data_IF_607105277904
#
_entry.id   IF_607105277904
#
_cell.length_a   1.000
_cell.length_b   1.000
_cell.length_c   1.000
_cell.angle_alpha   90.00
_cell.angle_beta   90.00
_cell.angle_gamma   90.00
#
_symmetry.space_group_name_H-M   'P 1'
#
loop_
_entity.id
_entity.type
_entity.pdbx_description
1 polymer ?
#
# COMPACT_ATOMS: atom_id res chain seq x y z
N UNK A 1 -21.42 71.33 15.97
CA UNK A 1 -20.31 70.99 15.17
C UNK A 1 -20.12 69.51 14.87
N UNK A 2 -20.36 68.86 13.71
CA UNK A 2 -20.61 67.48 12.97
C UNK A 2 -19.12 66.92 13.39
N UNK A 3 -18.77 66.00 13.72
CA UNK A 3 -17.84 64.98 13.18
C UNK A 3 -18.40 63.42 12.99
N UNK A 4 -18.51 63.41 11.65
CA UNK A 4 -18.80 61.80 11.07
C UNK A 4 -18.00 61.05 11.43
N UNK A 5 -18.26 59.88 12.02
CA UNK A 5 -17.77 58.34 11.86
C UNK A 5 -18.01 57.75 10.89
N UNK A 6 -17.19 57.56 9.99
CA UNK A 6 -17.18 56.85 8.71
C UNK A 6 -16.56 55.31 9.05
N UNK A 7 -17.55 54.28 8.71
CA UNK A 7 -17.47 52.79 8.25
C UNK A 7 -15.84 52.21 8.32
N UNK A 8 -15.26 51.34 8.74
CA UNK A 8 -14.43 50.24 8.90
C UNK A 8 -15.09 49.17 9.18
N UNK A 9 -15.54 48.06 7.97
CA UNK A 9 -15.75 46.88 7.87
C UNK A 9 -16.24 46.94 6.48
N UNK A 10 -15.89 45.73 5.48
CA UNK A 10 -16.12 44.21 5.77
C UNK A 10 -14.37 43.84 4.98
N UNK A 11 -13.62 42.93 5.92
CA UNK A 11 -12.51 42.61 5.03
C UNK A 11 -12.03 41.00 5.78
N UNK A 12 -12.89 40.55 6.21
CA UNK A 12 -12.72 39.17 7.04
C UNK A 12 -13.59 38.10 5.74
N UNK A 13 -14.26 38.14 4.90
CA UNK A 13 -14.81 37.22 4.39
C UNK A 13 -14.47 36.94 3.27
N UNK A 14 -13.25 36.88 2.86
CA UNK A 14 -12.48 36.82 1.06
C UNK A 14 -11.14 35.52 1.28
N UNK A 15 -11.06 35.67 2.70
CA UNK A 15 -10.06 34.06 2.53
C UNK A 15 -11.11 32.82 2.93
N UNK A 16 -12.52 32.54 3.66
CA UNK A 16 -12.49 31.18 3.49
C UNK A 16 -13.00 30.47 2.15
N UNK A 17 -13.04 31.06 1.09
CA UNK A 17 -14.23 30.42 0.08
C UNK A 17 -12.70 29.80 -1.15
N UNK A 18 -11.86 30.48 -0.69
CA UNK A 18 -10.65 29.87 -1.64
C UNK A 18 -9.71 28.87 -1.20
N UNK A 19 -10.21 28.40 0.08
CA UNK A 19 -9.58 27.13 0.49
C UNK A 19 -10.61 26.09 -0.11
N UNK A 20 -12.15 26.13 -0.19
CA UNK A 20 -12.98 25.07 -0.58
C UNK A 20 -13.00 24.58 -1.80
N UNK A 21 -12.50 25.98 -2.77
CA UNK A 21 -12.74 25.70 -4.15
C UNK A 21 -11.06 24.81 -4.73
N UNK A 22 -9.94 24.54 -3.44
CA UNK A 22 -8.70 23.70 -3.26
C UNK A 22 -8.71 22.39 -3.13
N UNK A 23 -9.52 22.12 -2.33
CA UNK A 23 -10.10 20.64 -2.20
C UNK A 23 -11.05 20.29 -2.79
N UNK A 24 -11.72 20.55 -3.75
CA UNK A 24 -12.21 19.86 -5.01
C UNK A 24 -12.07 19.42 -6.14
N UNK A 25 -10.85 20.48 -6.20
CA UNK A 25 -10.31 20.08 -7.71
C UNK A 25 -9.30 19.06 -7.55
N UNK A 26 -8.46 18.83 -5.88
CA UNK A 26 -7.62 17.74 -5.82
C UNK A 26 -8.93 16.33 -5.76
N UNK A 27 -9.95 16.61 -5.53
CA UNK A 27 -10.76 15.21 -5.52
C UNK A 27 -10.91 14.98 -7.07
N UNK A 28 -11.45 15.73 -8.05
CA UNK A 28 -11.40 15.50 -8.74
C UNK A 28 -10.54 14.95 -10.16
N UNK A 29 -9.54 15.56 -9.62
CA UNK A 29 -8.13 14.64 -10.03
C UNK A 29 -7.29 13.31 -10.04
N UNK A 30 -8.17 12.51 -9.08
CA UNK A 30 -7.73 11.06 -8.58
C UNK A 30 -8.76 10.29 -9.35
N UNK A 31 -10.13 10.70 -9.99
CA UNK A 31 -11.01 9.96 -10.84
C UNK A 31 -10.77 9.66 -12.21
N UNK A 32 -9.43 9.15 -12.35
CA UNK A 32 -9.19 8.67 -13.67
C UNK A 32 -10.59 8.12 -14.31
N UNK A 33 -11.34 8.75 -14.84
CA UNK A 33 -12.16 7.66 -15.25
C UNK A 33 -11.93 6.73 -15.87
N UNK A 34 -12.02 5.87 -15.88
CA UNK A 34 -11.81 4.31 -16.75
C UNK A 34 -12.49 4.34 -17.95
N UNK A 35 -11.81 4.30 -19.03
CA UNK A 35 -11.69 4.51 -20.98
C UNK A 35 -13.10 3.36 -20.70
N UNK A 36 -14.55 3.78 -21.42
CA UNK A 36 -15.47 3.52 -21.22
C UNK A 36 -15.50 3.61 -22.92
N UNK A 37 -15.63 2.62 -23.58
CA UNK A 37 -16.12 2.23 -24.75
C UNK A 37 -17.67 2.19 -24.87
N UNK A 38 -17.70 2.39 -26.15
CA UNK A 38 -19.50 2.61 -26.80
C UNK A 38 -20.41 1.75 -26.10
N UNK A 39 -19.96 -0.28 -26.36
CA UNK A 39 -20.66 -0.72 -25.62
C UNK A 39 -20.49 -1.10 -24.14
N UNK A 40 -21.25 -1.00 -22.94
CA UNK A 40 -21.12 -1.12 -21.91
C UNK A 40 -22.21 -1.94 -21.47
N UNK A 41 -21.63 -2.52 -20.46
CA UNK A 41 -22.74 -3.33 -19.65
C UNK A 41 -22.14 -3.08 -18.12
N UNK A 42 -23.50 -3.52 -17.03
CA UNK A 42 -23.22 -2.98 -15.38
C UNK A 42 -24.18 -3.67 -14.61
N UNK A 43 -23.86 -3.99 -13.33
CA UNK A 43 -24.88 -4.81 -12.42
C UNK A 43 -24.53 -4.35 -10.87
N UNK A 44 -25.24 -3.95 -10.72
CA UNK A 44 -25.08 -3.46 -9.11
C UNK A 44 -25.63 -4.83 -8.13
N UNK A 45 -24.82 -5.31 -7.00
CA UNK A 45 -25.02 -6.27 -5.90
C UNK A 45 -24.86 -5.23 -4.85
N UNK A 46 -25.98 -5.56 -3.93
CA UNK A 46 -25.98 -5.21 -2.16
C UNK A 46 -26.23 -6.12 -1.31
N UNK A 47 -25.37 -6.27 -0.72
CA UNK A 47 -25.89 -7.44 0.54
C UNK A 47 -25.24 -7.08 1.71
N UNK A 48 -26.09 -7.59 2.83
CA UNK A 48 -26.12 -7.12 4.09
C UNK A 48 -25.88 -8.12 5.06
N UNK A 49 -25.17 -8.31 6.49
CA UNK A 49 -25.11 -9.54 7.00
C UNK A 49 -24.56 -8.70 8.83
N UNK A 50 -24.77 -9.31 9.57
CA UNK A 50 -24.47 -9.36 11.11
C UNK A 50 -23.07 -8.67 11.30
N UNK A 51 -22.38 -8.11 11.97
CA UNK A 51 -21.03 -7.84 11.80
C UNK A 51 -20.58 -8.45 13.04
N UNK A 52 -21.78 -8.58 14.20
CA UNK A 52 -21.25 -9.85 15.22
C UNK A 52 -20.58 -10.70 15.38
N UNK A 53 -19.49 -11.10 15.65
CA UNK A 53 -18.10 -12.13 15.48
C UNK A 53 -18.53 -12.89 14.40
N UNK A 54 -18.50 -12.28 13.18
CA UNK A 54 -18.07 -12.40 11.92
C UNK A 54 -17.02 -11.81 11.38
N UNK A 55 -16.40 -12.95 10.14
CA UNK A 55 -14.99 -12.67 9.69
C UNK A 55 -15.69 -12.13 8.05
N UNK A 56 -15.27 -11.21 7.58
CA UNK A 56 -15.32 -11.07 6.18
C UNK A 56 -14.57 -11.50 5.26
N UNK A 57 -14.48 -12.45 4.17
CA UNK A 57 -13.43 -12.52 3.53
C UNK A 57 -13.79 -12.37 1.66
N UNK A 58 -12.80 -11.69 0.93
CA UNK A 58 -13.18 -11.00 -0.58
C UNK A 58 -12.04 -11.69 -1.06
N UNK A 59 -12.58 -12.26 -1.97
CA UNK A 59 -11.43 -12.75 -3.25
C UNK A 59 -12.15 -12.20 -4.52
N UNK A 60 -11.46 -10.95 -4.89
CA UNK A 60 -11.42 -9.98 -5.69
C UNK A 60 -10.41 -9.87 -6.99
N UNK A 61 -11.14 -10.45 -7.96
CA UNK A 61 -10.25 -10.12 -9.32
C UNK A 61 -10.88 -8.55 -10.18
N UNK A 62 -9.86 -7.86 -10.56
CA UNK A 62 -10.54 -6.69 -11.90
C UNK A 62 -11.01 -5.68 -11.32
N UNK A 63 -10.45 -5.30 -9.64
CA UNK A 63 -11.13 -4.28 -9.68
C UNK A 63 -10.98 -3.75 -8.34
N UNK A 64 -10.90 -2.91 -7.89
CA UNK A 64 -11.21 -2.31 -6.24
C UNK A 64 -11.86 -2.40 -4.71
N UNK A 65 -11.00 -2.87 -4.14
CA UNK A 65 -11.83 -3.05 -2.83
C UNK A 65 -11.55 -1.81 -1.89
N UNK A 66 -12.59 -0.94 -1.81
CA UNK A 66 -12.78 0.08 -0.56
C UNK A 66 -13.47 -0.37 0.63
N UNK A 67 -12.88 0.09 1.72
CA UNK A 67 -13.45 -0.13 3.23
C UNK A 67 -13.58 1.43 3.49
N UNK A 68 -15.16 1.20 4.51
CA UNK A 68 -15.35 2.57 4.97
C UNK A 68 -16.22 1.40 6.08
N UNK A 69 -15.03 2.12 7.29
CA UNK A 69 -15.61 2.22 8.71
C UNK A 69 -16.93 2.53 9.05
N UNK A 70 -17.81 1.86 9.83
CA UNK A 70 -19.00 2.31 10.05
C UNK A 70 -19.35 2.34 11.84
N UNK A 71 -20.46 2.62 12.75
CA UNK A 71 -20.81 2.17 14.05
C UNK A 71 -22.15 1.68 13.80
N UNK A 72 -22.54 1.05 12.54
CA UNK A 72 -23.51 -0.32 13.07
C UNK A 72 -23.01 -1.67 13.50
N UNK A 73 -23.92 -2.26 13.86
CA UNK A 73 -23.34 -3.63 13.82
C UNK A 73 -24.02 -4.65 12.66
N UNK A 74 -23.41 -4.09 11.71
CA UNK A 74 -23.49 -4.67 9.92
C UNK A 74 -22.82 -4.50 9.08
N UNK A 75 -22.43 -5.61 8.28
CA UNK A 75 -21.06 -5.32 7.03
C UNK A 75 -22.13 -5.57 6.40
N UNK A 76 -22.26 -4.33 5.11
CA UNK A 76 -22.94 -4.12 3.89
C UNK A 76 -21.69 -3.98 2.85
N UNK A 77 -21.94 -4.90 2.00
CA UNK A 77 -21.31 -5.22 0.53
C UNK A 77 -21.65 -4.30 -0.41
N UNK A 78 -21.11 -3.46 -1.27
CA UNK A 78 -21.80 -3.03 -2.40
C UNK A 78 -20.77 -3.08 -3.47
N UNK A 79 -21.39 -4.09 -4.47
CA UNK A 79 -20.44 -4.93 -5.76
C UNK A 79 -21.02 -4.05 -7.11
N UNK A 80 -19.99 -3.07 -8.03
CA UNK A 80 -20.41 -2.67 -8.92
C UNK A 80 -19.62 -3.80 -9.85
N UNK A 81 -19.96 -4.29 -10.93
CA UNK A 81 -19.70 -4.53 -11.94
C UNK A 81 -19.70 -4.09 -13.29
N UNK A 82 -18.74 -3.72 -14.09
CA UNK A 82 -19.16 -2.90 -15.79
C UNK A 82 -17.75 -3.93 -16.52
N UNK A 83 -18.51 -3.89 -17.96
CA UNK A 83 -17.64 -4.25 -18.88
C UNK A 83 -17.65 -3.35 -20.11
N UNK A 84 -16.80 -2.92 -20.74
CA UNK A 84 -17.10 -2.08 -22.18
C UNK A 84 -16.29 -2.26 -22.99
N UNK A 85 -16.56 -2.18 -24.35
CA UNK A 85 -15.76 -2.85 -25.38
C UNK A 85 -16.25 -1.89 -26.41
N UNK A 86 -15.56 -1.78 -27.79
CA UNK A 86 -15.57 -1.28 -28.82
C UNK A 86 -16.88 -2.09 -29.92
N UNK A 87 -16.41 -3.38 -29.40
CA UNK A 87 -17.36 -4.45 -29.96
C UNK A 87 -18.94 -5.25 -29.23
N UNK A 88 -19.88 -4.93 -29.25
CA UNK A 88 -21.13 -5.09 -28.76
C UNK A 88 -21.24 -6.72 -28.18
N UNK A 89 -20.48 -7.86 -29.04
CA UNK A 89 -20.68 -8.73 -28.94
C UNK A 89 -20.12 -9.37 -27.81
N UNK A 90 -18.33 -8.73 -27.72
CA UNK A 90 -17.50 -8.93 -26.60
C UNK A 90 -17.90 -8.50 -25.49
N UNK A 91 -18.36 -7.00 -25.54
CA UNK A 91 -18.61 -6.74 -24.13
C UNK A 91 -19.76 -7.76 -23.42
N UNK A 92 -20.96 -8.24 -24.47
CA UNK A 92 -21.50 -9.10 -23.43
C UNK A 92 -21.18 -10.28 -23.21
N UNK A 93 -20.61 -11.46 -24.10
CA UNK A 93 -19.19 -12.41 -23.50
C UNK A 93 -18.88 -12.16 -22.61
N UNK A 94 -18.13 -11.04 -22.36
CA UNK A 94 -17.07 -10.71 -20.89
C UNK A 94 -18.07 -10.80 -19.81
N UNK A 95 -19.31 -9.41 -20.13
CA UNK A 95 -20.56 -9.44 -18.83
C UNK A 95 -20.75 -11.00 -18.28
N UNK A 96 -20.81 -12.07 -19.20
CA UNK A 96 -21.64 -13.12 -19.06
C UNK A 96 -20.85 -13.96 -18.16
N UNK A 97 -19.53 -13.66 -18.43
CA UNK A 97 -18.36 -14.73 -17.86
C UNK A 97 -18.08 -14.33 -15.93
N UNK A 98 -18.21 -12.52 -15.75
CA UNK A 98 -18.08 -11.83 -14.65
C UNK A 98 -19.39 -11.98 -13.68
N UNK A 99 -18.89 -13.05 -12.38
CA UNK A 99 -19.84 -13.25 -11.59
C UNK A 99 -18.97 -13.19 -10.59
N UNK A 100 -19.92 -12.80 -9.12
CA UNK A 100 -19.69 -12.87 -8.22
C UNK A 100 -20.57 -13.81 -7.29
N UNK A 101 -20.54 -14.33 -6.58
CA UNK A 101 -20.67 -15.16 -5.44
C UNK A 101 -20.62 -15.07 -4.06
N UNK A 102 -21.51 -15.14 -3.22
CA UNK A 102 -21.51 -14.79 -1.61
C UNK A 102 -21.86 -15.97 -1.04
N UNK A 103 -21.51 -16.68 0.10
CA UNK A 103 -21.88 -17.25 1.03
C UNK A 103 -21.96 -17.16 2.56
N UNK A 104 -22.49 -17.51 3.29
CA UNK A 104 -21.92 -17.54 5.06
C UNK A 104 -21.90 -19.17 5.16
N UNK A 105 -20.87 -19.67 5.86
CA UNK A 105 -20.34 -20.30 6.58
C UNK A 105 -19.81 -20.93 8.16
N UNK A 106 -20.80 -21.00 8.74
CA UNK A 106 -20.43 -20.45 10.10
C UNK A 106 -20.38 -18.59 10.51
N UNK A 107 -19.07 -18.31 11.17
CA UNK A 107 -18.88 -16.99 11.78
C UNK A 107 -18.13 -16.84 10.12
N UNK A 108 -17.80 -17.33 9.30
CA UNK A 108 -17.17 -16.53 8.10
C UNK A 108 -18.18 -16.21 6.68
N UNK A 109 -18.33 -15.48 6.55
CA UNK A 109 -18.78 -14.24 4.91
C UNK A 109 -17.81 -14.41 3.70
N UNK A 110 -18.00 -15.37 3.32
CA UNK A 110 -17.17 -14.76 1.53
C UNK A 110 -18.01 -14.30 0.48
N UNK A 111 -17.06 -13.73 0.16
CA UNK A 111 -17.59 -13.01 -1.32
C UNK A 111 -16.68 -13.27 -2.19
N UNK A 112 -16.86 -13.76 -3.44
CA UNK A 112 -15.89 -14.50 -4.43
C UNK A 112 -16.21 -14.06 -5.96
N UNK A 113 -15.13 -13.19 -6.57
CA UNK A 113 -15.50 -13.16 -7.79
C UNK A 113 -15.05 -13.52 -8.82
N UNK A 114 -15.68 -14.33 -9.71
CA UNK A 114 -14.99 -15.84 -10.61
C UNK A 114 -15.40 -14.83 -12.17
N UNK A 115 -14.27 -15.22 -12.90
CA UNK A 115 -14.10 -15.00 -13.98
C UNK A 115 -14.29 -16.50 -15.05
N UNK A 116 -15.61 -17.00 -15.77
CA UNK A 116 -15.25 -18.05 -16.59
C UNK A 116 -14.25 -18.17 -17.56
N UNK A 117 -13.48 -18.85 -17.65
CA UNK A 117 -12.65 -19.13 -19.14
C UNK A 117 -14.02 -19.21 -20.37
N UNK A 118 -12.93 -18.88 -21.30
CA UNK A 118 -13.79 -18.94 -22.40
C UNK A 118 -14.06 -20.49 -23.15
N UNK A 119 -14.63 -20.70 -23.69
CA UNK A 119 -14.53 -22.47 -24.68
C UNK A 119 -14.46 -21.83 -25.89
N UNK A 120 -13.82 -22.65 -26.95
CA UNK A 120 -13.43 -22.40 -28.14
C UNK A 120 -14.46 -21.94 -28.75
N UNK A 121 -15.68 -22.15 -28.63
CA UNK A 121 -17.30 -21.65 -29.53
C UNK A 121 -17.36 -20.13 -29.09
N UNK A 122 -16.66 -20.11 -27.95
CA UNK A 122 -16.87 -18.60 -27.32
C UNK A 122 -15.86 -17.10 -27.95
N UNK A 123 -15.14 -17.21 -28.87
CA UNK A 123 -14.41 -16.37 -29.61
C UNK A 123 -14.60 -16.12 -30.27
N UNK A 124 -15.01 -14.29 -30.06
CA UNK A 124 -15.70 -13.15 -30.75
C UNK A 124 -14.05 -12.85 -31.89
N UNK A 125 -14.27 -12.97 -32.93
CA UNK A 125 -13.63 -13.04 -33.94
C UNK A 125 -13.55 -11.51 -34.22
N UNK A 126 -12.66 -10.87 -33.81
CA UNK A 126 -12.47 -9.30 -33.74
C UNK A 126 -11.47 -8.59 -33.95
N UNK A 127 -10.82 -8.13 -35.03
CA UNK A 127 -9.45 -7.26 -35.31
C UNK A 127 -9.78 -6.09 -34.41
N UNK A 128 -8.41 -5.67 -33.30
CA UNK A 128 -8.24 -4.26 -33.26
C UNK A 128 -9.39 -4.22 -32.31
N UNK A 129 -10.65 -5.07 -31.35
CA UNK A 129 -10.91 -4.49 -30.43
C UNK A 129 -10.13 -4.46 -29.15
N UNK A 130 -10.75 -3.28 -28.34
CA UNK A 130 -11.14 -2.85 -27.59
C UNK A 130 -11.77 -3.43 -26.09
N UNK A 131 -11.77 -3.88 -24.76
CA UNK A 131 -12.22 -4.34 -24.01
C UNK A 131 -11.83 -4.25 -22.99
N UNK A 132 -12.52 -3.57 -21.29
CA UNK A 132 -12.46 -3.17 -20.38
C UNK A 132 -13.46 -4.13 -19.54
N UNK A 133 -12.90 -4.60 -18.17
CA UNK A 133 -14.14 -5.17 -17.38
C UNK A 133 -13.24 -4.21 -15.77
N UNK A 134 -14.39 -4.86 -14.92
CA UNK A 134 -13.97 -4.17 -13.51
C UNK A 134 -15.29 -4.89 -12.28
N UNK A 135 -14.69 -5.26 -10.67
CA UNK A 135 -15.57 -5.63 -10.40
C UNK A 135 -14.98 -5.01 -9.14
N UNK A 136 -15.43 -3.82 -8.68
CA UNK A 136 -15.60 -2.96 -7.67
C UNK A 136 -16.38 -3.10 -6.44
N UNK A 137 -15.75 -3.10 -5.36
CA UNK A 137 -16.79 -3.63 -3.83
C UNK A 137 -15.96 -2.29 -3.47
N UNK A 138 -17.20 -2.06 -2.40
CA UNK A 138 -17.27 -1.10 -1.69
C UNK A 138 -18.17 -1.75 -0.16
N UNK A 139 -17.48 -1.59 0.73
CA UNK A 139 -17.11 -2.38 2.36
C UNK A 139 -17.61 -0.95 3.23
N UNK A 140 -18.91 -1.49 3.72
CA UNK A 140 -19.05 -1.05 4.99
C UNK A 140 -19.06 -1.49 6.58
N UNK A 141 -18.06 -1.46 7.18
CA UNK A 141 -18.05 -2.44 8.29
C UNK A 141 -17.23 -1.50 9.45
N UNK A 142 -17.53 -2.22 10.86
CA UNK A 142 -17.12 -1.84 11.98
C UNK A 142 -15.64 -2.12 12.29
N UNK A 143 -14.59 -0.65 12.39
CA UNK A 143 -13.56 -1.11 12.22
C UNK A 143 -13.18 -2.11 12.76
N UNK A 144 -13.74 -2.61 13.60
CA UNK A 144 -13.14 -3.89 14.67
C UNK A 144 -13.17 -5.30 14.20
N UNK A 145 -14.05 -5.21 13.13
CA UNK A 145 -13.93 -6.86 12.80
C UNK A 145 -12.79 -7.03 11.95
N UNK A 146 -13.16 -8.60 12.13
CA UNK A 146 -12.23 -9.39 11.70
C UNK A 146 -11.73 -9.56 9.68
N UNK A 147 -11.12 -9.20 9.03
CA UNK A 147 -11.27 -8.76 7.57
C UNK A 147 -10.22 -9.24 7.12
N UNK A 148 -10.57 -10.07 5.99
CA UNK A 148 -9.39 -11.01 4.89
C UNK A 148 -9.70 -10.56 3.24
N UNK A 149 -8.83 -10.41 2.68
CA UNK A 149 -8.86 -9.15 1.25
C UNK A 149 -7.75 -10.07 0.50
N UNK A 150 -7.82 -10.66 -0.47
CA UNK A 150 -7.25 -11.11 -1.61
C UNK A 150 -7.49 -10.52 -2.69
N UNK A 151 -6.89 -9.31 -2.94
CA UNK A 151 -7.32 -8.24 -4.58
C UNK A 151 -6.10 -8.62 -5.46
N UNK A 152 -6.87 -8.47 -6.92
CA UNK A 152 -6.12 -9.31 -8.14
C UNK A 152 -6.33 -8.14 -9.22
N UNK A 153 -5.36 -7.35 -9.74
CA UNK A 153 -5.62 -6.50 -10.89
C UNK A 153 -6.53 -5.25 -10.44
N UNK A 154 -5.96 -4.39 -9.58
CA UNK A 154 -6.87 -3.65 -8.54
C UNK A 154 -6.17 -2.84 -7.67
N UNK A 155 -6.97 -2.15 -6.89
CA UNK A 155 -6.34 -1.55 -5.25
C UNK A 155 -7.22 -1.86 -4.10
N UNK A 156 -6.66 -1.93 -3.29
CA UNK A 156 -6.83 -1.87 -1.89
C UNK A 156 -6.67 -0.57 -1.10
N UNK A 157 -8.02 -0.07 -0.69
CA UNK A 157 -8.25 1.23 -0.05
C UNK A 157 -8.89 0.93 1.60
N UNK A 158 -7.87 1.20 2.40
CA UNK A 158 -8.43 0.89 3.82
C UNK A 158 -8.38 1.85 4.55
N UNK A 159 -9.26 2.62 5.46
CA UNK A 159 -9.40 3.24 6.90
C UNK A 159 -8.18 2.95 8.10
N UNK A 160 -8.18 4.41 8.86
CA UNK A 160 -7.34 3.32 10.36
C UNK A 160 -8.79 2.63 10.61
N UNK A 161 -7.81 0.70 11.25
CA UNK A 161 -8.65 -0.22 11.22
C UNK A 161 -7.83 -0.66 12.78
N UNK A 162 -8.87 -1.28 13.75
CA UNK A 162 -8.53 -1.61 14.79
C UNK A 162 -8.85 -3.34 15.16
N UNK A 163 -9.71 -4.01 14.17
CA UNK A 163 -9.60 -5.24 13.92
C UNK A 163 -9.03 -6.26 13.05
N UNK A 164 -8.61 -7.68 13.43
CA UNK A 164 -8.08 -8.76 12.73
C UNK A 164 -7.94 -8.02 11.25
N UNK A 165 -7.09 -7.85 10.95
CA UNK A 165 -6.47 -8.16 9.37
C UNK A 165 -5.28 -8.26 8.46
N UNK A 166 -5.90 -9.55 7.21
CA UNK A 166 -5.58 -9.79 6.29
C UNK A 166 -5.21 -9.26 5.04
N UNK A 167 -4.19 -8.77 4.37
CA UNK A 167 -4.26 -8.29 3.19
C UNK A 167 -3.10 -9.02 2.21
N UNK A 168 -3.31 -9.05 0.71
CA UNK A 168 -3.46 -9.66 -0.34
C UNK A 168 -3.54 -9.33 -1.54
N UNK A 169 -2.79 -8.25 -2.02
CA UNK A 169 -2.76 -7.39 -3.45
C UNK A 169 -1.79 -7.59 -4.36
N UNK A 170 -2.22 -8.24 -5.31
CA UNK A 170 -1.22 -8.11 -6.72
C UNK A 170 -1.55 -7.45 -7.96
N UNK A 171 -0.65 -6.86 -8.55
CA UNK A 171 -1.35 -5.39 -10.15
C UNK A 171 -1.48 -5.10 -9.41
N UNK A 172 -1.21 -4.15 -8.48
CA UNK A 172 -2.14 -3.01 -7.83
C UNK A 172 -1.91 -2.25 -6.68
N UNK A 173 -1.97 -1.50 -6.15
CA UNK A 173 -1.83 -0.60 -4.99
C UNK A 173 -2.75 -0.81 -3.78
N UNK A 174 -1.82 -0.59 -2.64
CA UNK A 174 -2.63 -1.01 -1.55
C UNK A 174 -1.95 0.04 -0.26
N UNK A 175 -4.03 0.95 0.01
CA UNK A 175 -3.50 2.21 0.50
C UNK A 175 -4.27 1.96 1.92
N UNK A 176 -2.98 1.84 3.03
CA UNK A 176 -3.93 1.78 4.69
C UNK A 176 -3.37 2.72 5.38
N UNK A 177 -4.42 2.95 6.41
CA UNK A 177 -4.72 3.73 6.67
C UNK A 177 -3.86 3.46 8.53
N UNK A 178 -3.79 3.46 9.79
CA UNK A 178 -3.32 2.49 11.29
C UNK A 178 -4.00 1.57 11.08
N UNK A 179 -3.44 0.33 11.00
CA UNK A 179 -4.07 -1.06 11.33
C UNK A 179 -3.04 -1.41 12.31
N UNK A 180 -3.94 -1.93 13.30
CA UNK A 180 -3.73 -2.20 15.50
C UNK A 180 -3.35 -3.60 15.05
N UNK A 181 -4.43 -4.28 14.26
CA UNK A 181 -4.18 -5.67 14.49
C UNK A 181 -3.55 -6.49 12.95
N UNK A 182 -2.58 -6.64 12.40
CA UNK A 182 -2.38 -6.75 11.68
C UNK A 182 -1.85 -8.50 11.67
N UNK A 183 -2.33 -9.20 10.74
CA UNK A 183 -2.34 -10.58 11.01
C UNK A 183 -1.61 -11.06 9.36
N UNK A 184 -2.00 -10.40 8.03
CA UNK A 184 -0.77 -10.39 6.87
C UNK A 184 -0.91 -9.47 6.25
N UNK A 185 0.33 -9.04 6.12
CA UNK A 185 0.49 -8.23 4.22
C UNK A 185 1.79 -8.55 3.48
N UNK A 186 0.95 -8.80 2.21
CA UNK A 186 1.74 -8.95 1.18
C UNK A 186 1.47 -8.29 -0.23
N UNK A 187 2.06 -7.82 -0.76
CA UNK A 187 1.97 -6.83 -2.01
C UNK A 187 3.14 -7.17 -3.21
N UNK A 188 2.36 -7.31 -4.16
CA UNK A 188 3.44 -7.85 -5.55
C UNK A 188 2.35 -7.22 -6.34
N UNK A 189 3.84 -6.69 -7.15
CA UNK A 189 3.86 -5.92 -8.52
C UNK A 189 2.77 -4.63 -8.59
N UNK A 190 3.10 -3.87 -7.47
CA UNK A 190 2.45 -2.56 -7.01
C UNK A 190 3.38 -1.27 -6.44
N UNK A 191 2.30 -0.66 -5.76
CA UNK A 191 3.01 -0.03 -4.80
C UNK A 191 2.24 -0.39 -2.94
N UNK A 192 2.70 -0.30 -2.20
CA UNK A 192 2.07 -0.01 -0.47
C UNK A 192 2.66 1.26 -0.25
N UNK A 193 1.40 1.78 0.47
CA UNK A 193 1.52 2.78 1.17
C UNK A 193 0.41 2.53 2.17
N UNK A 194 1.24 2.92 3.85
CA UNK A 194 0.62 2.34 4.78
C UNK A 194 1.07 3.58 6.06
N UNK A 195 -0.07 4.09 6.62
CA UNK A 195 -0.09 4.89 7.26
C UNK A 195 1.14 4.52 9.01
N UNK A 196 0.66 3.51 9.52
CA UNK A 196 1.19 3.05 10.48
C UNK A 196 0.58 1.64 10.46
N UNK A 197 1.74 0.98 11.29
CA UNK A 197 1.90 -0.70 11.20
C UNK A 197 2.89 -1.00 12.00
N UNK A 198 2.83 -2.15 12.78
CA UNK A 198 3.74 -2.76 13.70
C UNK A 198 2.83 -4.04 14.31
N UNK A 199 3.90 -5.17 14.51
CA UNK A 199 3.96 -6.27 15.17
C UNK A 199 3.55 -7.64 14.07
N UNK A 200 4.40 -7.38 13.11
CA UNK A 200 3.93 -7.94 11.97
C UNK A 200 4.85 -8.62 10.97
N UNK A 201 4.76 -9.82 10.46
CA UNK A 201 5.57 -10.13 9.22
C UNK A 201 5.39 -9.78 7.63
N UNK A 202 6.34 -8.77 7.11
CA UNK A 202 5.46 -8.14 6.08
C UNK A 202 6.36 -8.34 4.88
N UNK A 203 5.92 -8.64 3.63
CA UNK A 203 6.28 -9.26 2.11
C UNK A 203 5.71 -8.35 1.42
N UNK A 204 7.01 -7.90 0.90
CA UNK A 204 6.51 -7.22 -0.97
C UNK A 204 7.71 -7.53 -1.54
N UNK A 205 7.39 -7.47 -3.11
CA UNK A 205 7.63 -7.97 -4.00
C UNK A 205 7.38 -7.15 -5.72
N UNK A 206 8.29 -6.84 -6.29
CA UNK A 206 7.92 -5.73 -7.42
C UNK A 206 7.14 -5.13 -6.90
N UNK A 207 7.44 -4.45 -5.69
CA UNK A 207 6.46 -3.09 -4.91
C UNK A 207 7.13 -1.70 -4.57
N UNK A 208 6.82 -0.84 -4.81
CA UNK A 208 7.35 0.22 -4.11
C UNK A 208 6.68 1.11 -2.50
N UNK A 209 7.44 0.45 -1.70
CA UNK A 209 6.88 0.81 -0.42
C UNK A 209 7.00 2.12 0.08
N UNK A 210 5.86 2.61 0.99
CA UNK A 210 6.64 3.53 2.28
C UNK A 210 5.48 3.35 2.96
N UNK A 211 6.34 3.21 4.30
CA UNK A 211 5.35 2.82 5.45
C UNK A 211 5.62 4.33 6.54
N UNK A 212 4.92 4.96 6.82
CA UNK A 212 4.47 6.10 7.83
C UNK A 212 5.56 5.87 9.23
N UNK A 213 5.14 4.87 9.88
CA UNK A 213 5.50 4.43 11.15
C UNK A 213 5.34 3.04 10.93
N UNK A 214 6.50 2.56 11.65
CA UNK A 214 7.15 1.50 11.82
C UNK A 214 7.16 1.18 13.66
N UNK A 215 6.30 0.18 14.33
CA UNK A 215 6.00 0.14 15.65
C UNK A 215 6.30 -1.36 15.64
N UNK A 216 6.63 -1.81 17.23
CA UNK A 216 6.85 -3.23 17.88
C UNK A 216 7.66 -3.96 17.29
N UNK A 217 7.55 -5.56 16.77
CA UNK A 217 8.52 -6.58 16.78
C UNK A 217 8.35 -6.80 15.34
N UNK A 218 8.98 -6.40 14.22
CA UNK A 218 8.74 -6.48 12.66
C UNK A 218 9.62 -7.44 12.18
N UNK A 219 9.23 -7.73 10.70
CA UNK A 219 10.30 -8.46 10.25
C UNK A 219 9.68 -8.20 8.72
N UNK A 220 10.50 -7.78 7.50
CA UNK A 220 10.73 -6.79 6.46
C UNK A 220 11.29 -7.74 5.38
N UNK A 221 10.43 -8.62 4.61
CA UNK A 221 10.98 -9.21 3.03
C UNK A 221 10.88 -8.59 2.04
N UNK A 222 11.77 -7.92 1.49
CA UNK A 222 11.67 -7.02 0.32
C UNK A 222 12.36 -8.00 -1.19
N UNK A 223 11.27 -8.35 -1.85
CA UNK A 223 12.31 -8.76 -3.44
C UNK A 223 12.31 -7.70 -4.18
N UNK A 224 13.49 -7.52 -5.22
CA UNK A 224 12.98 -6.67 -6.26
C UNK A 224 11.88 -5.43 -6.30
N UNK A 225 12.21 -5.27 -5.34
CA UNK A 225 11.36 -3.60 -4.77
C UNK A 225 12.09 -2.77 -4.68
N UNK A 226 11.34 -1.34 -5.67
CA UNK A 226 11.84 -0.23 -5.73
C UNK A 226 12.28 0.34 -4.60
N UNK A 227 12.52 1.72 -5.03
CA UNK A 227 12.52 2.77 -3.30
C UNK A 227 11.90 2.46 -2.71
N UNK A 228 12.09 1.91 -1.82
CA UNK A 228 11.18 1.19 0.00
C UNK A 228 11.46 2.63 0.97
N UNK A 229 10.49 3.71 1.36
CA UNK A 229 10.97 4.03 2.11
C UNK A 229 10.08 3.96 3.64
N UNK A 230 10.78 3.56 4.70
CA UNK A 230 9.83 3.22 6.05
C UNK A 230 10.51 3.76 7.49
N UNK A 231 9.55 4.48 7.73
CA UNK A 231 9.54 5.28 9.37
C UNK A 231 10.15 4.35 10.05
N UNK A 232 11.00 4.45 11.16
CA UNK A 232 11.15 3.49 12.24
C UNK A 232 11.08 4.78 13.44
N UNK A 233 9.60 4.27 14.24
CA UNK A 233 8.74 4.95 15.10
C UNK A 233 9.75 4.23 16.84
N UNK A 234 9.29 5.24 17.32
CA UNK A 234 10.15 5.20 18.96
C UNK A 234 9.16 3.93 19.76
N UNK A 235 7.94 3.40 19.01
CA UNK A 235 7.41 2.16 19.99
C UNK A 235 7.87 0.76 18.97
N UNK A 236 9.24 1.21 18.24
CA UNK A 236 9.03 -0.16 17.70
C UNK A 236 10.54 -0.84 18.34
N UNK A 237 10.25 -2.26 18.50
CA UNK A 237 11.32 -3.13 19.68
C UNK A 237 11.88 -3.46 18.80
N UNK A 238 12.03 -4.70 17.55
CA UNK A 238 12.69 -5.02 17.11
C UNK A 238 12.39 -4.89 15.75
N UNK A 239 13.81 -4.83 14.52
CA UNK A 239 13.14 -4.72 13.14
C UNK A 239 14.33 -5.68 12.43
N UNK A 240 13.93 -6.90 11.55
CA UNK A 240 14.49 -7.79 10.99
C UNK A 240 14.09 -7.52 9.42
N UNK A 241 15.15 -7.02 8.69
CA UNK A 241 15.31 -6.75 6.94
C UNK A 241 16.04 -7.58 6.03
N UNK A 242 14.88 -8.68 5.61
CA UNK A 242 15.69 -9.74 3.85
C UNK A 242 15.38 -8.95 3.12
N UNK A 243 16.50 -8.23 2.21
CA UNK A 243 16.73 -7.69 1.07
C UNK A 243 17.33 -8.10 0.03
N UNK A 244 16.44 -8.40 -1.28
CA UNK A 244 17.38 -8.56 -2.62
C UNK A 244 16.81 -7.73 -3.56
N UNK A 245 17.67 -6.70 -4.38
CA UNK A 245 17.91 -6.50 -5.81
C UNK A 245 16.80 -5.22 -4.97
N UNK A 246 16.84 -4.74 -4.00
CA UNK A 246 15.75 -3.37 -3.80
C UNK A 246 16.33 -2.42 -3.21
N UNK A 247 16.13 -0.94 -3.21
CA UNK A 247 16.46 0.09 -2.62
C UNK A 247 15.88 0.77 -0.88
N UNK A 248 16.49 0.11 0.05
CA UNK A 248 15.94 -0.10 1.28
C UNK A 248 16.47 1.84 1.79
N UNK A 249 15.38 2.05 2.03
CA UNK A 249 15.50 3.72 2.87
C UNK A 249 14.87 3.23 4.45
N UNK A 250 15.65 3.13 4.93
CA UNK A 250 15.33 3.14 6.96
C UNK A 250 15.30 5.23 7.49
N UNK A 251 14.57 5.14 8.15
CA UNK A 251 14.77 6.43 8.56
C UNK A 251 14.20 6.76 9.94
N UNK A 252 15.06 6.54 10.91
CA UNK A 252 14.73 6.28 12.45
C UNK A 252 14.66 7.58 13.06
N UNK A 253 13.16 7.79 13.80
CA UNK A 253 12.86 8.48 14.97
C UNK A 253 13.89 9.17 15.36
N UNK A 254 14.38 10.56 15.77
CA UNK A 254 15.35 11.33 16.61
C UNK A 254 15.84 10.69 17.67
N UNK A 255 14.89 9.92 18.45
CA UNK A 255 15.14 9.44 20.06
C UNK A 255 15.12 8.19 19.83
N UNK A 256 14.74 7.49 18.89
CA UNK A 256 15.14 5.79 18.56
C UNK A 256 16.30 5.68 19.27
N UNK A 257 16.43 4.54 20.74
CA UNK A 257 18.24 3.74 21.03
C UNK A 257 17.85 2.47 20.58
N UNK A 258 18.74 2.51 19.25
CA UNK A 258 18.94 1.27 18.59
C UNK A 258 20.30 0.66 18.03
N UNK A 259 20.46 -0.38 18.02
CA UNK A 259 21.79 -1.10 17.69
C UNK A 259 21.43 -1.87 16.30
N UNK A 260 22.32 -1.05 15.13
CA UNK A 260 22.08 -1.74 14.26
C UNK A 260 23.26 -2.48 13.85
N UNK A 261 22.76 -3.84 13.03
CA UNK A 261 23.93 -4.93 12.47
C UNK A 261 23.54 -4.72 10.99
N UNK A 262 24.27 -4.55 10.27
CA UNK A 262 24.19 -4.51 8.56
C UNK A 262 25.02 -5.16 8.15
N UNK A 263 24.61 -5.90 7.03
CA UNK A 263 25.34 -7.06 5.96
C UNK A 263 24.78 -6.55 4.79
N UNK A 264 25.64 -6.38 3.84
CA UNK A 264 25.60 -5.97 2.69
C UNK A 264 26.18 -6.91 1.30
N UNK A 265 25.83 -7.58 0.39
CA UNK A 265 26.71 -8.87 -0.40
C UNK A 265 25.92 -7.48 -2.30
N UNK A 266 27.18 -7.52 -2.50
CA UNK A 266 27.15 -7.03 -3.73
C UNK A 266 26.26 -5.41 -3.61
N UNK A 267 26.20 -4.82 -2.73
CA UNK A 267 25.48 -3.91 -2.34
C UNK A 267 26.25 -2.45 -1.43
N UNK A 268 25.34 -1.00 -1.17
CA UNK A 268 26.37 -0.34 -0.69
C UNK A 268 25.08 0.28 1.09
N UNK A 269 26.35 0.96 2.08
CA UNK A 269 25.59 1.43 3.36
C UNK A 269 25.74 3.03 2.65
N UNK A 270 24.51 3.58 2.86
CA UNK A 270 24.57 4.75 2.65
C UNK A 270 24.61 5.87 4.06
N UNK A 271 25.09 6.24 5.28
CA UNK A 271 25.02 6.75 6.46
C UNK A 271 24.56 8.31 6.31
N UNK A 272 23.06 8.69 6.54
CA UNK A 272 23.27 10.11 6.48
C UNK A 272 22.45 10.36 8.38
N UNK A 273 23.24 9.57 8.90
CA UNK A 273 22.56 9.89 10.25
C UNK A 273 24.40 10.33 10.98
N UNK A 274 24.02 10.81 12.40
CA UNK A 274 24.77 11.24 13.17
C UNK A 274 25.67 10.11 14.18
N UNK A 275 25.06 8.91 13.61
CA UNK A 275 25.31 8.11 14.47
C UNK A 275 27.15 7.11 14.30
N UNK A 276 27.17 7.64 12.88
CA UNK A 276 28.73 7.21 12.97
C UNK A 276 28.66 5.80 12.38
N UNK A 277 27.67 4.87 11.53
CA UNK A 277 28.05 3.41 11.06
C UNK A 277 29.25 3.12 10.82
N UNK A 278 30.04 1.93 11.29
CA UNK A 278 31.14 2.15 11.12
C UNK A 278 31.06 0.86 9.91
N UNK A 279 32.37 0.35 9.30
CA UNK A 279 32.64 -0.92 8.77
C UNK A 279 33.23 -1.86 9.70
N UNK A 280 32.51 -3.19 10.13
CA UNK A 280 33.85 -3.99 10.98
C UNK A 280 34.37 -5.06 10.80
N UNK A 281 33.94 -5.37 9.36
CA UNK A 281 34.85 -6.65 8.39
C UNK A 281 35.56 -5.87 8.17
N UNK A 282 37.23 -6.95 7.78
CA UNK A 282 37.67 -6.43 7.21
C UNK A 282 38.23 -6.56 5.89
N UNK A 283 38.14 -5.40 4.86
CA UNK A 283 38.29 -5.34 3.14
C UNK A 283 39.01 -6.54 2.75
N UNK A 284 38.28 -7.05 1.76
CA UNK A 284 38.86 -7.97 0.79
C UNK A 284 40.70 -7.45 0.27
N UNK A 285 41.73 -7.97 0.84
CA UNK A 285 42.91 -7.55 0.48
C UNK A 285 43.53 -7.66 -1.29
N UNK A 286 42.93 -8.77 -1.91
CA UNK A 286 43.09 -9.31 -3.41
C UNK A 286 41.35 -9.75 -3.83
N UNK A 287 41.23 -8.78 -4.97
CA UNK A 287 39.68 -8.93 -5.65
C UNK A 287 38.22 -8.35 -4.96
N UNK A 288 37.27 -8.37 -6.00
CA UNK A 288 36.21 -7.61 -5.46
C UNK A 288 35.72 -7.56 -3.83
N UNK A 289 35.26 -6.52 -3.33
CA UNK A 289 35.11 -6.35 -2.02
C UNK A 289 33.33 -6.08 -1.81
N UNK A 290 32.40 -7.51 -1.86
CA UNK A 290 31.63 -7.51 -2.22
C UNK A 290 30.98 -7.79 -0.80
N UNK A 291 31.22 -8.37 0.07
CA UNK A 291 30.64 -8.70 1.15
C UNK A 291 31.01 -7.38 2.13
N UNK A 292 29.86 -6.70 3.01
CA UNK A 292 30.22 -5.86 4.06
C UNK A 292 29.25 -6.03 4.94
N UNK A 293 30.29 -5.60 6.31
CA UNK A 293 29.37 -5.67 7.74
C UNK A 293 29.89 -4.15 8.19
N UNK A 294 28.52 -3.81 8.95
CA UNK A 294 28.54 -2.36 9.27
C UNK A 294 27.87 -2.87 10.74
N UNK A 295 28.23 -1.95 12.00
CA UNK A 295 27.61 -1.48 13.22
C UNK A 295 27.12 -0.28 13.40
N UNK A 296 25.88 0.30 14.02
CA UNK A 296 25.63 1.00 14.74
C UNK A 296 25.16 1.24 16.18
N UNK A 297 25.34 2.07 16.55
CA UNK A 297 24.41 2.32 18.17
C UNK A 297 24.03 3.70 18.29
N UNK A 298 22.61 3.82 18.29
CA UNK A 298 21.84 5.41 19.05
C UNK A 298 21.46 5.38 20.52
N UNK A 299 21.48 6.29 21.09
CA UNK A 299 21.21 6.29 22.64
C UNK A 299 21.60 4.72 23.65
N UNK A 300 20.82 4.32 24.10
CA UNK A 300 21.03 3.23 24.92
C UNK A 300 21.09 1.63 24.13
N UNK A 301 20.58 1.89 22.89
CA UNK A 301 20.74 0.55 21.97
C UNK A 301 19.61 -0.43 22.11
N UNK A 302 18.57 -0.09 22.84
CA UNK A 302 18.13 -1.13 23.20
C UNK A 302 16.49 -2.08 22.23
N UNK A 303 16.87 -0.99 20.91
CA UNK A 303 15.95 -2.24 19.96
C UNK A 303 16.76 -2.51 19.04
N UNK A 304 17.09 -3.65 18.97
CA UNK A 304 17.74 -3.98 17.62
C UNK A 304 16.99 -4.23 15.80
N UNK A 305 17.70 -4.06 15.14
CA UNK A 305 17.70 -3.32 14.12
C UNK A 305 18.90 -4.28 12.76
N UNK A 306 18.41 -5.73 13.00
CA UNK A 306 19.41 -6.03 11.54
C UNK A 306 18.61 -6.21 10.49
N UNK A 307 19.50 -6.02 9.24
CA UNK A 307 19.68 -5.48 8.13
C UNK A 307 20.40 -6.98 7.39
N UNK A 308 19.96 -7.61 6.28
CA UNK A 308 20.87 -8.27 5.33
C UNK A 308 20.16 -7.79 3.66
N UNK A 309 21.06 -7.27 3.22
CA UNK A 309 20.54 -7.00 1.62
C UNK A 309 21.93 -7.44 0.77
N UNK A 310 21.07 -8.02 -0.44
CA UNK A 310 22.19 -8.79 -1.20
C UNK A 310 21.37 -8.16 -2.71
N UNK A 311 22.44 -7.52 -3.34
CA UNK A 311 22.25 -6.85 -4.55
C UNK A 311 21.47 -5.33 -4.62
N UNK A 312 21.38 -4.91 -3.23
CA UNK A 312 20.64 -3.85 -2.47
C UNK A 312 21.57 -2.38 -2.43
N UNK A 313 20.95 -1.03 -2.70
CA UNK A 313 21.19 -0.28 -1.50
C UNK A 313 20.48 -0.08 -0.29
N UNK A 314 21.46 0.10 1.04
CA UNK A 314 20.31 0.68 1.73
C UNK A 314 21.03 2.16 2.26
N UNK A 315 20.01 3.15 2.75
CA UNK A 315 19.85 4.12 3.45
C UNK A 315 19.93 4.18 4.33
N UNK A 316 20.21 5.38 5.82
CA UNK A 316 20.01 5.20 6.84
C UNK A 316 20.18 6.89 7.37
N UNK A 317 18.99 7.14 7.88
CA UNK A 317 18.67 8.68 8.39
C UNK A 317 17.58 9.22 7.14
N UNK A 318 17.88 10.62 7.35
CA UNK A 318 16.96 11.88 6.45
C UNK A 318 17.98 11.66 4.96
N UNK A 319 16.81 11.48 4.14
CA UNK A 319 17.11 11.86 2.52
C UNK A 319 16.54 11.38 1.72
N UNK A 320 16.58 11.34 0.75
CA UNK A 320 15.62 11.25 -0.68
C UNK A 320 15.97 10.41 -1.58
N UNK A 321 15.19 9.99 -2.43
CA UNK A 321 15.39 8.76 -3.70
C UNK A 321 16.85 9.15 -4.22
N UNK A 322 16.65 10.50 -5.01
CA UNK A 322 18.15 10.90 -5.54
C UNK A 322 19.24 10.61 -4.88
N UNK A 323 19.36 10.76 -3.39
CA UNK A 323 21.05 10.32 -2.61
C UNK A 323 21.22 8.72 -3.07
N UNK A 324 20.49 7.87 -2.91
CA UNK A 324 20.73 6.74 -3.07
C UNK A 324 20.98 6.52 -4.83
N UNK A 325 20.69 7.30 -5.57
CA UNK A 325 21.02 7.11 -7.13
C UNK A 325 22.56 7.80 -7.06
N UNK A 326 23.32 8.79 -6.23
CA UNK A 326 24.53 8.93 -6.05
C UNK A 326 25.87 7.80 -6.60
N UNK A 327 26.06 7.28 -7.06
CA UNK A 327 27.24 6.38 -7.95
C UNK A 327 28.77 7.54 -7.20
N UNK A 328 29.45 7.74 -6.03
CA UNK A 328 30.44 8.21 -5.84
C UNK A 328 31.15 8.32 -7.00
N UNK A 329 31.63 9.29 -8.10
CA UNK A 329 32.51 9.21 -8.98
C UNK A 329 33.66 8.93 -8.42
N UNK A 330 34.44 7.59 -8.46
CA UNK A 330 35.53 7.72 -8.27
C UNK A 330 36.23 8.91 -9.09
N UNK A 331 37.30 9.43 -8.11
CA UNK A 331 38.06 10.49 -8.61
C UNK A 331 39.25 9.09 -8.97
N UNK A 332 39.36 9.24 -10.11
CA UNK A 332 40.80 8.57 -10.75
C UNK A 332 41.67 9.98 -10.25
#
# INVERSE_FOLDING_TARGET
MERTFKNILPFVLLFATVQLFAQDEKESKEKKERQRYEFFKERNISKTYPASGNTLNIDNQFGNVKIVTWDKNEIKVDIHIETSSTNKELADKTFERLDVTDKQEGKSIYFKTTHKKSNEGDKVGCNDCSNTMSVDYTVQIPASNALIIENTFGGIEIPDYTGPISLTNKYGHLKAGKLSKPEKIEVEFGQADLKSIGNIDLTFKYTSVNIGSLTGNCKLTLQFCGYSKINLDNGLTSLSVKDSYSSLHLVPASNLAATYTISTSYGSLIDKTSMGIKRTDTPEKYGPDLDKKYEGKSGAGTVKIDVRSSFGNIMIGEGTKADMKEKKKVRS
#
